data_IF_096341921236
#
_entry.id   IF_096341921236
#
_cell.length_a   1.000
_cell.length_b   1.000
_cell.length_c   1.000
_cell.angle_alpha   90.00
_cell.angle_beta   90.00
_cell.angle_gamma   90.00
#
_symmetry.space_group_name_H-M   'P 1'
#
loop_
_entity.id
_entity.type
_entity.pdbx_description
1 polymer ?
#
# COMPACT_ATOMS: atom_id res chain seq x y z
N UNK A 1 6.81 24.16 33.27
CA UNK A 1 6.44 23.01 31.93
C UNK A 1 5.48 24.20 31.12
N UNK A 2 5.56 24.99 30.37
CA UNK A 2 4.45 25.33 29.96
C UNK A 2 3.62 24.85 28.98
N UNK A 3 2.09 24.23 29.29
CA UNK A 3 0.99 24.13 28.52
C UNK A 3 1.21 24.51 27.25
N UNK A 4 1.12 23.78 25.90
CA UNK A 4 1.32 24.25 24.72
C UNK A 4 -0.40 24.69 24.59
N UNK A 5 0.12 26.19 23.68
CA UNK A 5 -1.47 26.79 23.35
C UNK A 5 -1.60 26.54 22.49
N UNK A 6 -3.31 26.55 22.32
CA UNK A 6 -4.11 26.16 21.71
C UNK A 6 -3.76 26.77 20.18
N UNK A 7 -3.46 27.99 19.69
CA UNK A 7 -2.57 28.43 18.56
C UNK A 7 -1.63 27.35 18.15
N UNK A 8 -1.08 26.37 18.88
CA UNK A 8 0.10 26.03 18.36
C UNK A 8 -0.37 24.51 17.90
N UNK A 9 -1.36 24.14 18.65
CA UNK A 9 -1.70 23.08 18.29
C UNK A 9 -2.87 22.83 16.99
N UNK A 10 -3.25 24.05 16.38
CA UNK A 10 -4.15 24.05 15.62
C UNK A 10 -2.88 24.44 14.25
N UNK A 11 -1.96 25.06 14.51
CA UNK A 11 -0.85 25.30 13.16
C UNK A 11 -0.38 23.66 13.31
N UNK A 12 -0.02 22.60 13.90
CA UNK A 12 0.65 21.57 14.24
C UNK A 12 -0.61 20.51 13.32
N UNK A 13 -1.78 20.50 13.66
CA UNK A 13 -2.90 19.88 12.76
C UNK A 13 -3.15 19.93 11.35
N UNK A 14 -2.66 21.43 11.16
CA UNK A 14 -2.83 21.98 9.85
C UNK A 14 -1.29 21.53 8.80
N UNK A 15 -0.35 21.28 9.36
CA UNK A 15 0.75 21.10 9.12
C UNK A 15 0.82 19.35 8.62
N UNK A 16 0.04 18.55 9.93
CA UNK A 16 -0.18 17.36 9.40
C UNK A 16 -1.22 17.15 8.44
N UNK A 17 -2.16 18.14 8.27
CA UNK A 17 -3.27 17.72 6.56
C UNK A 17 -2.41 17.90 5.76
N UNK A 18 -1.20 18.84 5.24
CA UNK A 18 -0.55 19.04 4.56
C UNK A 18 0.19 18.00 4.20
N UNK A 19 1.17 16.89 4.91
CA UNK A 19 1.77 16.42 4.74
C UNK A 19 0.70 15.32 4.49
N UNK A 20 -0.55 14.73 5.22
CA UNK A 20 -1.24 13.69 4.72
C UNK A 20 -1.47 13.78 3.71
N UNK A 21 -1.79 14.91 2.52
CA UNK A 21 -2.07 15.41 1.49
C UNK A 21 -0.90 15.29 0.33
N UNK A 22 0.01 15.15 0.88
CA UNK A 22 1.49 15.00 -0.41
C UNK A 22 1.77 13.20 -0.08
N UNK A 23 1.61 12.79 1.26
CA UNK A 23 1.33 11.46 1.00
C UNK A 23 0.84 10.84 0.24
N UNK A 24 -0.70 11.28 -0.04
CA UNK A 24 -1.86 11.19 -0.52
C UNK A 24 -1.64 10.78 -1.59
N UNK A 25 -1.08 12.27 -2.18
CA UNK A 25 -0.92 12.27 -3.86
C UNK A 25 0.39 11.31 -4.15
N UNK A 26 1.33 11.10 -3.06
CA UNK A 26 2.72 9.89 -3.71
C UNK A 26 1.75 8.60 -4.08
N UNK A 27 1.06 8.13 -3.14
CA UNK A 27 0.42 7.17 -3.17
C UNK A 27 -0.75 7.26 -4.09
N UNK A 28 -1.37 7.69 -4.35
CA UNK A 28 -2.33 8.01 -5.89
C UNK A 28 -1.29 7.38 -6.88
N UNK A 29 -0.01 8.28 -7.43
CA UNK A 29 0.81 8.33 -8.04
C UNK A 29 1.60 6.88 -8.63
N UNK A 30 2.03 6.30 -7.34
CA UNK A 30 2.72 4.86 -7.36
C UNK A 30 1.21 3.77 -7.26
N UNK A 31 0.19 4.13 -7.13
CA UNK A 31 -0.53 3.08 -7.29
C UNK A 31 -1.09 3.13 -8.55
N UNK A 32 -1.74 4.37 -9.29
CA UNK A 32 -1.09 4.56 -11.04
C UNK A 32 -0.33 3.79 -11.86
N UNK A 33 0.68 3.88 -11.15
CA UNK A 33 1.94 3.18 -11.63
C UNK A 33 1.96 1.59 -11.82
N UNK A 34 1.50 1.12 -10.15
CA UNK A 34 1.37 -0.11 -10.53
C UNK A 34 0.71 -0.54 -11.27
N UNK A 35 -0.42 -0.27 -11.17
CA UNK A 35 -1.64 -0.35 -12.02
C UNK A 35 -1.02 -0.75 -13.65
N UNK A 36 -0.06 0.17 -14.02
CA UNK A 36 0.09 0.28 -15.40
C UNK A 36 1.00 -1.06 -15.94
N UNK A 37 2.27 -1.12 -14.91
CA UNK A 37 3.07 -1.77 -14.85
C UNK A 37 1.98 -3.49 -14.91
N UNK A 38 1.72 -3.22 -13.95
CA UNK A 38 0.84 -4.89 -13.63
C UNK A 38 -0.21 -5.19 -15.01
N UNK A 39 -0.87 -4.27 -15.55
CA UNK A 39 -1.08 -5.07 -16.90
C UNK A 39 0.05 -4.98 -18.07
N UNK A 40 0.85 -4.21 -17.97
CA UNK A 40 1.89 -4.68 -18.88
C UNK A 40 2.37 -6.53 -19.03
N UNK A 41 2.84 -6.43 -17.53
CA UNK A 41 2.95 -7.88 -17.00
C UNK A 41 1.83 -8.98 -17.28
N UNK A 42 0.47 -8.32 -17.13
CA UNK A 42 -0.63 -9.61 -17.68
C UNK A 42 -0.57 -9.59 -18.96
N UNK A 43 -0.09 -8.80 -20.61
CA UNK A 43 -0.40 -8.81 -21.89
C UNK A 43 1.05 -9.27 -22.07
N UNK A 44 2.40 -9.42 -21.03
CA UNK A 44 3.19 -10.02 -21.18
C UNK A 44 3.10 -11.67 -22.25
N UNK A 45 3.71 -11.61 -23.59
CA UNK A 45 3.67 -13.01 -24.14
C UNK A 45 5.05 -13.94 -24.20
N UNK A 46 6.03 -12.69 -23.09
CA UNK A 46 7.33 -13.64 -23.44
C UNK A 46 7.64 -13.33 -22.06
N UNK A 47 8.82 -14.14 -21.26
CA UNK A 47 9.33 -14.05 -20.36
C UNK A 47 10.20 -12.47 -20.31
N UNK A 48 10.84 -12.35 -21.14
CA UNK A 48 11.72 -11.03 -21.41
C UNK A 48 10.73 -9.57 -20.99
N UNK A 49 9.69 -10.14 -21.43
CA UNK A 49 8.67 -8.75 -21.29
C UNK A 49 7.70 -8.71 -20.23
N UNK A 50 7.50 -9.83 -19.42
CA UNK A 50 7.17 -10.19 -18.28
C UNK A 50 8.41 -9.52 -17.23
N UNK A 51 9.58 -9.88 -16.91
CA UNK A 51 10.66 -9.77 -16.41
C UNK A 51 11.32 -8.35 -16.45
N UNK A 52 10.75 -7.56 -17.58
CA UNK A 52 10.99 -6.17 -17.42
C UNK A 52 10.17 -5.32 -17.07
N UNK A 53 9.10 -5.77 -17.18
CA UNK A 53 8.27 -5.02 -16.26
C UNK A 53 7.65 -5.03 -14.93
N UNK A 54 8.01 -6.75 -14.48
CA UNK A 54 8.39 -7.49 -13.35
C UNK A 54 9.12 -6.70 -12.24
N UNK A 55 10.45 -6.40 -12.70
CA UNK A 55 10.98 -5.44 -11.95
C UNK A 55 10.52 -4.35 -11.35
N UNK A 56 10.09 -3.28 -12.35
CA UNK A 56 9.53 -2.28 -11.70
C UNK A 56 8.34 -2.20 -11.14
N UNK A 57 7.27 -3.21 -11.45
CA UNK A 57 6.60 -3.51 -10.06
C UNK A 57 6.76 -3.85 -9.06
N UNK A 58 7.96 -4.84 -8.97
CA UNK A 58 8.83 -4.91 -7.76
C UNK A 58 8.80 -3.63 -6.81
N UNK A 59 9.77 -2.82 -7.66
CA UNK A 59 10.38 -1.38 -7.00
C UNK A 59 8.76 -0.38 -6.69
N UNK A 60 7.97 -0.56 -7.64
CA UNK A 60 6.74 0.51 -6.96
C UNK A 60 5.72 -0.13 -6.05
N UNK A 61 6.01 -1.74 -5.62
CA UNK A 61 5.21 -2.47 -4.73
C UNK A 61 6.12 -2.05 -3.14
N UNK A 62 7.59 -2.02 -3.44
CA UNK A 62 8.53 -1.43 -2.56
C UNK A 62 7.91 -0.48 -2.09
N UNK A 63 7.86 1.02 -2.64
CA UNK A 63 7.17 2.45 -2.63
C UNK A 63 6.18 2.49 -2.46
N UNK A 64 5.24 1.87 -3.04
CA UNK A 64 3.40 1.86 -2.16
C UNK A 64 3.56 1.46 -0.72
N UNK A 65 4.17 0.17 -0.41
CA UNK A 65 4.70 -0.50 1.01
C UNK A 65 5.05 0.77 1.93
N UNK A 66 5.85 1.31 1.67
CA UNK A 66 6.83 2.39 2.58
C UNK A 66 6.00 3.63 2.63
N UNK A 67 4.95 3.96 1.42
CA UNK A 67 4.02 5.00 1.59
C UNK A 67 2.65 4.62 2.75
N UNK A 68 2.40 3.26 3.08
CA UNK A 68 1.84 2.45 3.91
C UNK A 68 2.10 2.89 5.14
N UNK A 69 3.64 2.60 5.11
CA UNK A 69 4.01 2.62 6.32
C UNK A 69 4.20 4.21 6.77
N UNK A 70 4.95 4.93 6.42
CA UNK A 70 4.46 6.28 6.43
C UNK A 70 2.59 7.18 6.79
N UNK A 71 1.98 6.60 6.23
CA UNK A 71 0.57 6.36 6.84
C UNK A 71 0.36 6.26 7.61
N UNK A 72 0.90 5.33 8.51
CA UNK A 72 0.96 4.57 9.74
C UNK A 72 1.35 5.85 10.44
N UNK A 73 2.55 5.54 10.37
CA UNK A 73 3.27 7.18 10.77
C UNK A 73 2.29 8.51 11.37
N UNK A 74 1.94 9.01 10.16
CA UNK A 74 1.08 9.94 10.04
C UNK A 74 -0.70 9.94 11.51
N UNK A 75 -0.70 8.52 11.29
CA UNK A 75 -1.95 8.16 11.83
C UNK A 75 -1.47 8.59 13.51
N UNK A 76 -0.58 7.57 13.91
CA UNK A 76 0.26 7.82 15.05
C UNK A 76 -0.57 9.46 15.44
N UNK A 77 0.38 9.74 14.22
CA UNK A 77 0.88 11.70 14.97
C UNK A 77 -0.73 12.05 15.17
N UNK A 78 -1.73 12.16 14.53
CA UNK A 78 -2.88 12.61 14.83
C UNK A 78 -3.25 12.02 15.79
N UNK A 79 -3.45 10.80 16.54
CA UNK A 79 -3.71 10.25 17.55
C UNK A 79 -3.03 10.64 18.67
N UNK A 80 -2.05 10.94 18.90
CA UNK A 80 -1.12 11.99 19.92
C UNK A 80 -1.41 13.33 19.54
N UNK A 81 -1.62 14.02 18.66
CA UNK A 81 -2.06 15.47 18.83
C UNK A 81 -3.76 15.76 18.89
N UNK A 82 -4.53 14.45 18.96
CA UNK A 82 -5.75 14.39 19.48
C UNK A 82 -6.20 14.09 20.99
N UNK A 83 -4.88 13.22 21.35
CA UNK A 83 -5.04 13.14 23.08
C UNK A 83 -4.18 14.72 23.78
N UNK A 84 -3.61 15.25 23.00
CA UNK A 84 -3.42 16.32 23.42
C UNK A 84 -4.13 17.27 23.72
N UNK A 85 -4.89 17.64 22.27
CA UNK A 85 -6.25 17.50 22.83
C UNK A 85 -7.63 18.27 23.56
N UNK A 86 -7.20 16.64 23.99
CA UNK A 86 -7.99 15.76 24.93
C UNK A 86 -7.84 16.05 26.87
N UNK A 87 -6.71 16.02 26.50
CA UNK A 87 -6.08 16.12 27.87
C UNK A 87 -6.66 17.40 28.66
N UNK A 88 -6.79 17.45 29.79
CA UNK A 88 -7.84 17.60 30.99
C UNK A 88 -8.74 18.81 30.55
N UNK A 89 -9.89 18.24 29.85
CA UNK A 89 -11.03 19.34 30.49
C UNK A 89 -10.80 19.28 32.44
N UNK A 90 -10.91 20.36 32.84
CA UNK A 90 -10.93 20.33 34.62
C UNK A 90 -12.36 19.68 34.46
N UNK A 91 -12.28 18.76 35.69
CA UNK A 91 -13.44 18.06 36.44
C UNK A 91 -13.36 19.21 37.95
N UNK A 92 -12.83 20.46 37.68
CA UNK A 92 -12.82 21.16 38.36
C UNK A 92 -14.34 22.16 38.51
N UNK A 93 -15.37 21.88 38.36
CA UNK A 93 -16.76 22.32 38.93
C UNK A 93 -17.83 21.62 38.99
N UNK A 94 -17.41 21.02 40.17
CA UNK A 94 -18.62 20.58 41.51
C UNK A 94 -17.50 20.55 42.87
N UNK A 95 -17.13 21.79 43.18
CA UNK A 95 -17.23 22.30 44.43
C UNK A 95 -17.13 23.76 44.78
N UNK A 96 -19.05 23.84 44.99
CA UNK A 96 -19.37 24.96 45.58
C UNK A 96 -19.14 24.81 47.13
N UNK A 97 -18.63 26.51 47.36
CA UNK A 97 -17.83 26.52 48.65
C UNK A 97 -17.55 27.63 48.98
N UNK A 98 -18.36 28.80 49.01
CA UNK A 98 -18.72 30.12 49.60
C UNK A 98 -17.44 31.15 49.40
N UNK A 99 -17.58 32.34 49.37
CA UNK A 99 -17.47 33.33 48.67
C UNK A 99 -16.62 34.34 49.40
N UNK A 100 -15.97 35.14 48.87
CA UNK A 100 -15.56 36.91 48.54
C UNK A 100 -15.06 37.11 48.24
N UNK A 101 -14.91 38.60 47.29
CA UNK A 101 -13.73 39.26 47.12
C UNK A 101 -14.05 39.74 45.55
N UNK A 102 -14.48 41.00 45.30
CA UNK A 102 -14.46 41.72 44.31
C UNK A 102 -13.15 42.38 43.52
N UNK A 103 -13.34 41.97 42.46
CA UNK A 103 -12.19 42.44 41.42
C UNK A 103 -12.69 41.99 39.87
N UNK A 104 -12.28 43.59 39.05
CA UNK A 104 -13.13 43.55 38.09
C UNK A 104 -12.18 43.00 37.34
N UNK A 105 -11.88 41.04 37.03
CA UNK A 105 -10.83 40.52 36.32
C UNK A 105 -11.44 39.54 35.92
N UNK A 106 -12.81 39.52 35.23
CA UNK A 106 -13.66 38.42 34.79
C UNK A 106 -14.13 38.66 33.19
N UNK A 107 -13.73 39.25 32.27
CA UNK A 107 -13.75 39.84 31.11
C UNK A 107 -12.52 39.07 30.40
N UNK A 108 -11.60 39.54 30.55
CA UNK A 108 -10.47 38.81 30.10
C UNK A 108 -9.84 37.30 29.75
N UNK A 109 -10.45 37.12 31.40
CA UNK A 109 -10.34 35.16 31.15
C UNK A 109 -11.67 34.92 30.65
N UNK A 110 -12.59 35.63 30.24
CA UNK A 110 -13.62 34.25 29.37
C UNK A 110 -13.63 34.66 28.52
N UNK A 111 -12.86 35.65 27.75
CA UNK A 111 -12.75 36.04 26.33
C UNK A 111 -11.03 34.90 25.89
N UNK A 112 -10.40 34.95 26.75
CA UNK A 112 -9.30 34.02 26.21
C UNK A 112 -9.95 32.13 26.60
N UNK A 113 -10.82 31.58 27.71
CA UNK A 113 -11.36 30.82 27.35
C UNK A 113 -12.24 30.40 26.04
N UNK A 114 -12.73 31.26 25.94
CA UNK A 114 -13.59 30.85 24.71
C UNK A 114 -12.91 31.06 23.49
N UNK A 115 -11.73 31.87 23.33
CA UNK A 115 -11.08 31.48 21.98
C UNK A 115 -9.73 30.07 22.15
N UNK A 116 -9.73 29.89 23.47
CA UNK A 116 -8.96 28.61 23.55
C UNK A 116 -9.84 27.44 22.91
N UNK A 117 -11.21 27.51 23.34
CA UNK A 117 -12.46 26.21 23.06
C UNK A 117 -12.84 26.21 20.99
N UNK A 118 -12.29 27.14 21.05
CA UNK A 118 -12.93 27.75 19.34
C UNK A 118 -11.75 27.05 18.91
N UNK A 119 -10.12 27.49 19.01
CA UNK A 119 -9.04 26.77 18.15
C UNK A 119 -8.92 25.50 18.31
N UNK A 120 -9.42 24.97 19.89
CA UNK A 120 -9.52 23.25 19.66
C UNK A 120 -10.63 22.79 19.14
N UNK A 121 -11.50 23.32 18.52
CA UNK A 121 -12.34 23.01 17.83
C UNK A 121 -12.39 22.69 16.63
N UNK A 122 -11.27 24.04 15.84
CA UNK A 122 -10.63 23.99 14.69
C UNK A 122 -9.55 23.40 14.06
N UNK A 123 -8.79 22.49 15.58
CA UNK A 123 -7.52 21.30 15.48
C UNK A 123 -8.37 20.90 15.20
N UNK A 124 -9.36 19.81 16.06
CA UNK A 124 -10.45 18.66 15.99
C UNK A 124 -11.07 18.84 14.62
N UNK A 125 -11.47 19.66 13.84
CA UNK A 125 -11.99 19.43 12.92
C UNK A 125 -11.03 19.30 11.57
N UNK A 126 -9.70 19.73 11.74
CA UNK A 126 -8.85 19.68 10.45
C UNK A 126 -8.38 17.96 10.81
N UNK A 127 -7.80 17.11 12.13
CA UNK A 127 -7.69 16.21 12.63
C UNK A 127 -8.62 15.24 12.02
N UNK A 128 -10.07 15.45 12.40
CA UNK A 128 -10.94 14.65 11.17
C UNK A 128 -10.70 14.59 9.64
N UNK A 129 -10.04 16.02 9.45
CA UNK A 129 -9.85 15.98 7.99
C UNK A 129 -8.54 14.84 7.36
N UNK A 130 -7.37 14.68 8.48
CA UNK A 130 -6.63 13.71 8.43
C UNK A 130 -6.68 12.65 8.10
N UNK A 131 -7.56 12.29 9.02
CA UNK A 131 -8.58 11.14 9.56
C UNK A 131 -8.78 10.10 8.34
N UNK A 132 -9.58 11.23 7.19
CA UNK A 132 -10.09 10.78 6.03
C UNK A 132 -9.51 10.73 4.93
N UNK A 133 -8.07 12.12 5.13
CA UNK A 133 -7.22 11.94 3.89
C UNK A 133 -6.40 10.40 4.09
N UNK A 134 -6.14 10.04 5.48
CA UNK A 134 -5.31 8.70 5.36
C UNK A 134 -5.62 7.52 5.42
N UNK A 135 -6.98 7.59 5.70
CA UNK A 135 -7.85 6.78 5.65
C UNK A 135 -8.18 5.68 3.86
N UNK A 136 -8.62 7.04 3.15
CA UNK A 136 -9.08 6.72 1.61
C UNK A 136 -7.65 6.41 0.94
N UNK A 137 -6.62 7.40 1.33
CA UNK A 137 -5.36 7.01 1.08
C UNK A 137 -4.67 5.24 1.09
N UNK A 138 -4.75 5.07 2.73
CA UNK A 138 -3.90 3.31 2.84
C UNK A 138 -4.92 2.48 1.95
N UNK A 139 -6.11 2.71 2.04
CA UNK A 139 -7.15 1.69 0.94
C UNK A 139 -7.20 1.39 -0.50
N UNK A 140 -7.12 2.55 -0.64
CA UNK A 140 -6.24 2.65 -2.05
C UNK A 140 -4.82 1.85 -2.33
N UNK A 141 -4.20 1.86 -1.49
CA UNK A 141 -2.47 1.76 -0.92
C UNK A 141 -2.53 0.15 -0.97
N UNK A 142 -3.54 -0.34 -0.17
CA UNK A 142 -3.84 -1.76 0.16
C UNK A 142 -4.31 -2.90 -1.06
N UNK A 143 -4.82 -1.99 -1.93
CA UNK A 143 -6.31 -2.20 -2.95
C UNK A 143 -4.83 -2.37 -3.94
N UNK A 144 -3.64 -1.70 -4.12
CA UNK A 144 -2.44 -1.81 -5.40
C UNK A 144 -1.71 -2.95 -5.33
N UNK A 145 -1.70 -3.50 -3.58
CA UNK A 145 -0.34 -4.21 -3.40
C UNK A 145 -0.36 -5.36 -4.29
N UNK A 146 -2.04 -6.54 -3.89
CA UNK A 146 -1.95 -7.44 -4.37
C UNK A 146 -1.76 -7.69 -6.42
N UNK A 147 -1.54 -6.15 -6.94
CA UNK A 147 -1.46 -6.21 -8.28
C UNK A 147 0.36 -6.64 -8.67
N UNK A 148 1.09 -5.94 -7.58
CA UNK A 148 2.44 -6.57 -7.68
C UNK A 148 2.21 -7.77 -7.28
N UNK A 149 1.64 -8.43 -6.25
CA UNK A 149 2.12 -10.00 -5.79
C UNK A 149 1.14 -10.82 -7.44
N UNK A 150 0.51 -10.68 -7.92
CA UNK A 150 0.12 -11.03 -9.13
C UNK A 150 1.25 -11.03 -10.65
N UNK A 151 1.62 -9.87 -10.55
CA UNK A 151 2.72 -9.41 -11.53
C UNK A 151 4.08 -10.34 -11.26
N UNK A 152 4.19 -10.39 -10.20
CA UNK A 152 5.36 -11.37 -9.38
C UNK A 152 5.18 -13.01 -9.77
N UNK A 153 4.06 -13.27 -9.19
CA UNK A 153 3.68 -14.71 -9.76
C UNK A 153 3.45 -15.23 -10.82
N UNK A 154 3.19 -14.13 -12.75
CA UNK A 154 3.23 -13.96 -13.20
C UNK A 154 4.38 -14.33 -13.59
N UNK A 155 5.74 -13.95 -13.66
CA UNK A 155 7.16 -13.49 -13.69
C UNK A 155 7.58 -14.65 -13.46
N UNK A 156 7.03 -15.21 -12.42
CA UNK A 156 7.80 -16.52 -11.69
C UNK A 156 7.14 -17.90 -12.70
N UNK A 157 5.97 -17.39 -12.82
CA UNK A 157 5.49 -18.72 -13.91
C UNK A 157 6.20 -18.88 -14.67
N UNK A 158 6.39 -17.84 -15.91
CA UNK A 158 7.03 -17.68 -17.16
C UNK A 158 8.84 -18.23 -16.61
N UNK A 159 9.39 -18.07 -15.29
CA UNK A 159 10.31 -18.24 -15.42
C UNK A 159 10.31 -20.09 -14.99
N UNK A 160 9.85 -20.51 -14.42
CA UNK A 160 9.62 -21.64 -14.08
C UNK A 160 8.95 -22.68 -15.37
N UNK A 161 8.07 -21.73 -16.44
CA UNK A 161 7.97 -23.01 -17.81
C UNK A 161 9.05 -22.76 -18.37
N UNK A 162 9.84 -21.91 -18.70
CA UNK A 162 11.27 -22.28 -19.40
C UNK A 162 12.20 -23.50 -18.66
N UNK A 163 12.40 -23.25 -17.15
CA UNK A 163 13.40 -23.82 -16.11
C UNK A 163 12.97 -25.65 -17.00
N UNK A 164 11.26 -25.92 -17.01
CA UNK A 164 10.52 -27.11 -17.10
C UNK A 164 10.75 -27.39 -18.30
N UNK A 165 11.04 -26.37 -19.66
CA UNK A 165 10.52 -26.94 -20.77
C UNK A 165 12.28 -27.37 -21.05
N UNK A 166 13.08 -26.60 -20.64
CA UNK A 166 14.63 -26.55 -21.35
C UNK A 166 14.93 -27.91 -20.92
N UNK A 167 14.80 -28.25 -19.25
CA UNK A 167 14.61 -29.78 -18.89
C UNK A 167 13.97 -31.01 -19.28
N UNK A 168 12.67 -30.54 -19.18
CA UNK A 168 12.37 -31.66 -20.35
C UNK A 168 12.93 -31.85 -22.33
N UNK A 169 12.99 -30.37 -22.85
CA UNK A 169 13.73 -31.17 -23.97
C UNK A 169 15.26 -31.50 -23.96
N UNK A 170 15.76 -30.90 -22.92
CA UNK A 170 16.89 -32.12 -22.57
C UNK A 170 17.05 -33.44 -22.38
N UNK A 171 16.26 -33.99 -21.81
CA UNK A 171 15.27 -35.46 -21.62
C UNK A 171 15.17 -36.20 -22.73
N UNK A 172 14.51 -35.49 -23.77
CA UNK A 172 14.56 -36.25 -25.24
C UNK A 172 15.76 -36.04 -25.64
N UNK A 173 15.81 -34.86 -25.55
CA UNK A 173 17.73 -34.89 -26.60
C UNK A 173 18.73 -35.88 -25.74
N UNK A 174 18.13 -36.68 -24.72
CA UNK A 174 19.09 -38.04 -24.09
C UNK A 174 18.13 -39.39 -24.12
N UNK A 175 17.40 -39.43 -25.13
CA UNK A 175 16.07 -40.21 -25.28
C UNK A 175 15.56 -41.15 -23.65
N UNK A 176 15.23 -39.78 -23.01
CA UNK A 176 14.66 -40.13 -21.92
C UNK A 176 13.43 -39.68 -21.99
N UNK A 177 12.40 -40.41 -22.55
CA UNK A 177 10.72 -39.65 -22.71
C UNK A 177 9.98 -39.75 -21.46
N UNK A 178 10.70 -41.10 -20.13
CA UNK A 178 9.47 -40.81 -19.11
C UNK A 178 9.67 -39.93 -18.26
N UNK A 179 11.42 -39.19 -18.03
CA UNK A 179 11.24 -37.83 -17.43
C UNK A 179 11.47 -37.12 -17.80
N UNK A 180 10.91 -36.60 -19.42
CA UNK A 180 10.67 -35.45 -19.84
C UNK A 180 9.13 -35.79 -19.99
N UNK A 181 8.18 -36.76 -19.85
CA UNK A 181 6.80 -36.59 -19.23
C UNK A 181 6.86 -36.52 -17.99
N UNK A 182 7.51 -37.08 -17.02
CA UNK A 182 7.31 -35.86 -15.58
C UNK A 182 6.88 -34.77 -15.72
N UNK A 183 7.77 -34.00 -16.11
CA UNK A 183 7.62 -32.54 -16.37
C UNK A 183 6.46 -31.89 -17.35
N UNK A 184 5.96 -32.64 -17.65
CA UNK A 184 4.89 -32.07 -19.03
C UNK A 184 3.63 -31.68 -18.30
N UNK A 185 3.09 -32.23 -16.80
CA UNK A 185 2.03 -32.53 -16.07
C UNK A 185 2.35 -30.82 -15.14
N UNK A 186 3.46 -30.21 -15.44
CA UNK A 186 3.58 -28.98 -14.49
C UNK A 186 3.32 -28.05 -15.40
N UNK A 187 4.28 -28.58 -17.17
CA UNK A 187 4.28 -27.29 -18.26
C UNK A 187 2.87 -27.01 -18.75
N UNK A 188 1.66 -28.28 -18.71
CA UNK A 188 0.98 -27.87 -18.96
C UNK A 188 -0.51 -26.89 -17.79
N UNK A 189 0.16 -26.93 -16.57
CA UNK A 189 -0.39 -26.07 -15.91
C UNK A 189 -0.05 -24.58 -15.78
N UNK A 190 1.36 -24.60 -16.42
CA UNK A 190 1.81 -23.53 -16.22
C UNK A 190 1.09 -22.67 -17.99
N UNK A 191 1.12 -23.50 -18.70
CA UNK A 191 0.54 -23.00 -20.72
C UNK A 191 -1.03 -22.30 -19.85
N UNK A 192 -1.88 -22.59 -18.91
CA UNK A 192 -2.91 -22.46 -19.03
C UNK A 192 -2.91 -21.40 -18.19
N UNK A 193 -2.11 -21.10 -17.24
CA UNK A 193 -1.48 -19.86 -16.41
C UNK A 193 -1.32 -19.11 -16.87
N UNK A 194 -0.59 -19.08 -17.92
CA UNK A 194 0.42 -17.61 -18.76
C UNK A 194 -0.87 -17.20 -19.96
N UNK A 195 -0.85 -18.09 -20.25
CA UNK A 195 -2.17 -17.73 -21.10
C UNK A 195 -1.76 -17.01 -22.51
N UNK A 196 -0.53 -17.79 -22.87
CA UNK A 196 0.73 -17.02 -23.98
C UNK A 196 0.53 -18.03 -25.11
N UNK A 197 0.18 -17.23 -26.25
CA UNK A 197 0.98 -18.28 -27.44
C UNK A 197 2.33 -18.82 -27.80
N UNK A 198 3.17 -18.20 -27.54
CA UNK A 198 4.29 -18.56 -27.42
C UNK A 198 4.55 -20.37 -26.47
N UNK A 199 4.48 -19.69 -25.11
CA UNK A 199 4.06 -20.89 -24.25
C UNK A 199 3.20 -21.64 -24.89
N UNK A 200 2.20 -21.62 -25.61
CA UNK A 200 1.63 -23.02 -26.20
C UNK A 200 1.76 -23.98 -27.10
N UNK A 201 2.69 -23.04 -28.40
CA UNK A 201 3.51 -23.38 -29.54
C UNK A 201 4.56 -24.11 -28.98
N UNK A 202 5.37 -24.02 -28.09
CA UNK A 202 6.20 -24.56 -27.60
C UNK A 202 5.87 -25.77 -26.84
N UNK A 203 4.84 -26.01 -25.86
CA UNK A 203 4.15 -27.17 -25.05
C UNK A 203 3.86 -28.21 -26.33
N UNK A 204 3.35 -27.59 -27.67
CA UNK A 204 2.54 -28.35 -28.79
C UNK A 204 4.27 -29.15 -29.48
N UNK A 205 5.06 -28.46 -29.19
CA UNK A 205 6.01 -28.72 -30.13
C UNK A 205 6.67 -29.73 -29.12
N UNK A 206 7.18 -29.39 -28.11
CA UNK A 206 7.27 -30.66 -26.60
C UNK A 206 6.31 -32.06 -27.25
N UNK A 207 5.09 -31.76 -26.79
CA UNK A 207 4.34 -32.55 -27.17
C UNK A 207 4.56 -33.74 -28.59
N UNK A 208 4.59 -33.09 -29.28
CA UNK A 208 4.97 -33.83 -30.67
C UNK A 208 6.47 -34.47 -30.63
N UNK A 209 7.33 -33.88 -30.26
CA UNK A 209 8.97 -34.47 -30.31
C UNK A 209 8.39 -36.02 -28.97
N UNK A 210 7.56 -35.96 -28.00
CA UNK A 210 7.57 -36.93 -27.02
C UNK A 210 6.42 -38.42 -27.64
N UNK A 211 5.58 -37.88 -28.25
CA UNK A 211 5.01 -38.68 -29.28
C UNK A 211 5.68 -39.51 -30.26
N UNK A 212 6.61 -39.02 -30.97
CA UNK A 212 7.95 -39.49 -31.99
C UNK A 212 8.90 -39.98 -30.81
N UNK A 213 8.81 -39.88 -29.92
CA UNK A 213 10.86 -41.27 -29.31
C UNK A 213 9.60 -41.90 -28.94
N UNK A 214 8.31 -42.06 -28.82
CA UNK A 214 8.08 -43.03 -27.69
C UNK A 214 7.15 -44.29 -29.03
N UNK A 215 7.02 -44.02 -30.29
CA UNK A 215 7.04 -45.13 -31.14
C UNK A 215 8.29 -45.53 -32.20
#
# INVERSE_FOLDING_TARGET
MATPDGPDLAARARDLLDDARVTEAAVDTAAATLFRLGGDVARAGTRREAARSGARVAAERDRVSGLLDELAVLSAAADRLDAELGGPAREDAVADGAPRGEARRGEARRGEARRGEVRRGEARAVLESVRRVLEAAGERGRECVWIGELARDRVHDFAEFDLLYTRASRHLDHSDPDAASADLARLITLERALVSTEVAAMLDELRFRLLTERD
#
